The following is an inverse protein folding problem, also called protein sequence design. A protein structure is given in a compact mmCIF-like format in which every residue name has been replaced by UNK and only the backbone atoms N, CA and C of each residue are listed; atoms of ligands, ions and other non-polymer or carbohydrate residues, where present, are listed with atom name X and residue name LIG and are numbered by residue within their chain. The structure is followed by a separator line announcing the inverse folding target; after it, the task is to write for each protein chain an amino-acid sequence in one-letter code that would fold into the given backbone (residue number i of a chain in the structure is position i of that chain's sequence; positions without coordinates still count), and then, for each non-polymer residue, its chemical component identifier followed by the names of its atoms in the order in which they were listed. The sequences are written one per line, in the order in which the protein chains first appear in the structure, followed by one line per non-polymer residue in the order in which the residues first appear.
data_IF_388520351681
#
_entry.id   IF_388520351681
#
_cell.length_a   1.000
_cell.length_b   1.000
_cell.length_c   1.000
_cell.angle_alpha   90.00
_cell.angle_beta   90.00
_cell.angle_gamma   90.00
#
_symmetry.space_group_name_H-M   'P 1'
#
loop_
_entity.id
_entity.type
_entity.pdbx_description
1 polymer ?
#
# COMPACT_ATOMS: atom_id res chain seq x y z
N UNK A 1 47.96 39.51 -85.42
CA UNK A 1 48.66 39.78 -83.77
C UNK A 1 48.46 38.13 -83.46
N UNK A 2 49.62 37.96 -82.86
CA UNK A 2 49.71 36.51 -82.13
C UNK A 2 49.59 36.32 -80.77
N UNK A 3 49.46 34.73 -80.62
CA UNK A 3 49.67 34.58 -79.19
C UNK A 3 50.19 35.39 -78.30
N UNK A 4 49.40 34.86 -76.86
CA UNK A 4 49.64 34.57 -75.54
C UNK A 4 49.13 33.36 -74.92
N UNK A 5 49.49 32.55 -74.82
CA UNK A 5 49.16 31.13 -74.01
C UNK A 5 49.62 31.47 -72.31
N UNK A 6 48.90 31.34 -71.12
CA UNK A 6 48.84 31.26 -70.12
C UNK A 6 48.47 29.43 -70.05
N UNK A 7 49.20 28.55 -69.60
CA UNK A 7 48.89 27.40 -69.08
C UNK A 7 48.37 27.04 -67.58
N UNK A 8 47.58 27.12 -67.42
CA UNK A 8 46.73 26.66 -65.66
C UNK A 8 47.14 25.12 -65.69
N UNK A 9 48.35 25.07 -64.50
CA UNK A 9 48.44 23.95 -64.12
C UNK A 9 47.50 23.52 -62.79
N UNK A 10 46.81 22.02 -63.68
CA UNK A 10 45.76 21.45 -62.59
C UNK A 10 46.45 20.78 -61.83
N UNK A 11 46.93 20.84 -60.44
CA UNK A 11 46.99 20.02 -59.52
C UNK A 11 46.17 19.14 -59.02
N UNK A 12 45.86 18.17 -59.31
CA UNK A 12 44.96 17.41 -58.72
C UNK A 12 45.11 16.74 -56.83
N UNK A 13 44.80 17.53 -56.24
CA UNK A 13 44.46 17.17 -55.07
C UNK A 13 43.79 15.96 -54.81
N UNK A 14 44.43 14.79 -54.61
CA UNK A 14 43.99 13.52 -54.18
C UNK A 14 43.93 13.41 -52.63
N UNK A 15 42.51 14.22 -52.34
CA UNK A 15 42.06 14.03 -50.85
C UNK A 15 41.09 12.61 -50.64
N UNK A 16 42.68 11.61 -50.50
CA UNK A 16 42.34 9.98 -49.57
C UNK A 16 41.40 10.46 -48.45
N UNK A 17 40.13 10.59 -48.43
CA UNK A 17 39.15 10.27 -46.81
C UNK A 17 39.44 9.15 -46.80
N UNK A 18 40.03 8.74 -45.86
CA UNK A 18 39.96 7.36 -45.17
C UNK A 18 38.85 7.35 -44.24
N UNK A 19 37.60 7.01 -44.53
CA UNK A 19 36.17 7.04 -43.72
C UNK A 19 36.65 6.25 -42.73
N UNK A 20 36.95 6.45 -41.76
CA UNK A 20 37.42 5.50 -40.82
C UNK A 20 35.73 5.66 -39.64
N UNK A 21 35.14 4.34 -40.51
CA UNK A 21 33.43 3.78 -39.91
C UNK A 21 34.01 3.77 -38.84
N UNK A 22 33.49 4.79 -37.49
CA UNK A 22 33.17 4.16 -36.33
C UNK A 22 32.00 3.56 -36.66
N UNK A 23 31.60 1.97 -35.78
CA UNK A 23 30.43 1.67 -35.49
C UNK A 23 29.75 2.17 -34.28
N UNK A 24 28.26 3.10 -34.98
CA UNK A 24 27.73 3.59 -34.11
C UNK A 24 27.63 2.77 -33.27
N UNK A 25 28.05 2.35 -31.62
CA UNK A 25 27.64 1.56 -31.10
C UNK A 25 26.41 2.01 -30.57
N UNK A 26 25.42 1.57 -30.83
CA UNK A 26 23.20 2.13 -30.58
C UNK A 26 23.90 1.22 -29.50
N UNK A 27 24.05 2.10 -28.10
CA UNK A 27 23.67 1.85 -26.86
C UNK A 27 21.58 2.63 -27.04
N UNK A 28 20.95 1.19 -27.01
CA UNK A 28 19.81 1.22 -27.03
C UNK A 28 19.45 2.13 -25.55
N UNK A 29 19.00 3.35 -25.43
CA UNK A 29 18.65 3.66 -23.70
C UNK A 29 17.17 2.88 -23.55
N UNK A 30 17.74 1.46 -23.24
CA UNK A 30 16.23 0.58 -23.03
C UNK A 30 14.93 0.68 -22.39
N UNK A 31 14.57 2.03 -22.19
CA UNK A 31 13.78 2.54 -21.68
C UNK A 31 13.78 3.83 -20.81
N UNK A 32 12.83 5.06 -20.90
CA UNK A 32 12.93 6.25 -19.79
C UNK A 32 12.66 5.71 -18.41
N UNK A 33 11.92 4.87 -17.93
CA UNK A 33 11.43 3.76 -17.04
C UNK A 33 12.54 4.17 -15.96
N UNK A 34 12.50 4.36 -14.64
CA UNK A 34 13.56 4.43 -13.65
C UNK A 34 13.31 2.81 -13.06
N UNK A 35 14.21 2.50 -12.41
CA UNK A 35 14.37 1.26 -11.76
C UNK A 35 13.60 1.00 -10.69
N UNK A 36 12.80 0.01 -9.53
CA UNK A 36 11.89 0.28 -8.72
C UNK A 36 11.34 1.16 -8.48
N UNK A 37 10.54 1.90 -9.44
CA UNK A 37 9.29 2.48 -9.60
C UNK A 37 8.13 1.79 -9.64
N UNK A 38 7.17 1.68 -8.63
CA UNK A 38 5.98 0.37 -9.01
C UNK A 38 4.80 1.42 -9.46
N UNK A 39 3.90 1.32 -9.90
CA UNK A 39 2.36 1.63 -10.57
C UNK A 39 1.83 0.40 -10.68
N UNK A 40 0.21 1.22 -11.47
CA UNK A 40 -0.46 0.25 -12.10
C UNK A 40 0.01 0.12 -13.09
N UNK A 41 -0.47 -1.14 -13.92
CA UNK A 41 -0.41 -2.17 -14.86
C UNK A 41 -0.49 -1.40 -16.19
N UNK A 42 0.17 -0.91 -17.11
CA UNK A 42 -0.04 -0.75 -17.79
C UNK A 42 -0.84 -1.44 -18.94
N UNK A 43 -2.27 -1.14 -19.44
CA UNK A 43 -3.08 -1.80 -20.80
C UNK A 43 -4.13 -0.83 -20.99
N UNK A 44 -4.58 -0.88 -22.55
CA UNK A 44 -6.03 0.26 -22.78
C UNK A 44 -7.04 -0.66 -21.99
N UNK A 45 -8.39 0.44 -21.70
CA UNK A 45 -9.75 -0.11 -21.56
C UNK A 45 -9.75 -0.99 -22.66
N UNK A 46 -11.19 -1.86 -22.45
CA UNK A 46 -11.86 -2.98 -23.19
C UNK A 46 -12.27 -1.61 -24.30
N UNK A 47 -12.92 -1.66 -25.28
CA UNK A 47 -12.96 -0.56 -25.64
C UNK A 47 -14.97 -0.88 -25.77
N UNK A 48 -15.14 0.54 -25.40
CA UNK A 48 -16.31 0.58 -26.03
C UNK A 48 -16.70 1.94 -26.57
N UNK A 49 -18.16 2.15 -27.32
CA UNK A 49 -18.55 3.20 -27.75
C UNK A 49 -19.11 4.29 -27.03
N UNK A 50 -18.55 4.74 -25.98
CA UNK A 50 -18.86 5.27 -24.99
C UNK A 50 -18.06 6.08 -24.16
N UNK A 51 -17.93 7.13 -23.64
CA UNK A 51 -16.95 7.79 -22.82
C UNK A 51 -17.09 6.62 -21.52
N UNK A 52 -15.44 6.32 -21.01
CA UNK A 52 -15.34 5.79 -20.06
C UNK A 52 -14.29 6.45 -18.95
N UNK A 53 -14.42 6.88 -17.84
CA UNK A 53 -13.85 7.57 -17.04
C UNK A 53 -13.36 6.43 -15.77
N UNK A 54 -12.19 5.55 -15.81
CA UNK A 54 -12.24 4.52 -14.56
C UNK A 54 -10.68 5.67 -13.42
N UNK A 55 -11.26 5.76 -12.60
CA UNK A 55 -10.48 6.13 -11.26
C UNK A 55 -9.79 4.96 -9.93
N UNK A 56 -8.70 4.61 -10.33
CA UNK A 56 -8.83 3.45 -9.01
C UNK A 56 -8.51 3.70 -7.39
N UNK A 57 -8.68 3.60 -7.00
CA UNK A 57 -8.88 4.09 -5.39
C UNK A 57 -7.72 4.66 -4.82
N UNK A 58 -7.81 5.54 -4.03
CA UNK A 58 -6.59 5.87 -3.09
C UNK A 58 -6.29 4.75 -2.52
N UNK A 59 -4.69 4.57 -2.57
CA UNK A 59 -3.97 3.62 -1.75
C UNK A 59 -4.09 3.72 0.11
N UNK A 60 -3.52 2.72 0.50
CA UNK A 60 -3.25 2.93 1.94
C UNK A 60 -2.53 4.34 2.48
N UNK A 61 -2.13 4.89 1.86
CA UNK A 61 -1.08 6.32 1.77
C UNK A 61 -1.77 6.85 1.22
N UNK A 62 -3.07 7.03 0.86
CA UNK A 62 -4.26 8.29 -0.05
C UNK A 62 -3.39 8.89 -0.73
N UNK A 63 -3.07 8.00 -1.40
CA UNK A 63 -1.95 8.25 -3.17
C UNK A 63 -2.74 8.26 -4.25
N UNK A 64 -2.63 8.79 -5.07
CA UNK A 64 -3.61 8.46 -6.41
C UNK A 64 -2.81 7.45 -7.18
N UNK A 65 -3.74 6.36 -7.92
CA UNK A 65 -3.08 4.88 -8.12
C UNK A 65 -3.07 4.92 -9.44
N UNK A 66 -4.09 5.28 -9.84
CA UNK A 66 -3.91 5.13 -11.86
C UNK A 66 -5.52 5.63 -12.07
N UNK A 67 -5.10 6.74 -13.46
CA UNK A 67 -6.72 6.99 -14.11
C UNK A 67 -6.43 6.74 -15.39
N UNK A 68 -7.14 6.61 -16.07
CA UNK A 68 -8.15 6.15 -17.46
C UNK A 68 -9.09 6.55 -18.02
N UNK A 69 -8.99 7.62 -19.36
CA UNK A 69 -10.02 7.60 -19.86
C UNK A 69 -10.26 7.00 -21.20
N UNK A 70 -11.45 6.70 -21.72
CA UNK A 70 -11.75 6.32 -23.17
C UNK A 70 -12.50 7.54 -23.73
N UNK A 71 -12.49 8.21 -24.66
CA UNK A 71 -13.33 9.65 -25.54
C UNK A 71 -13.12 9.81 -26.62
N UNK A 72 -13.98 10.20 -27.43
CA UNK A 72 -14.08 10.92 -28.28
C UNK A 72 -13.98 12.49 -28.26
N UNK A 73 -13.61 13.36 -29.14
CA UNK A 73 -13.67 14.66 -29.46
C UNK A 73 -15.18 15.41 -28.92
N UNK A 74 -16.19 14.65 -29.08
CA UNK A 74 -17.46 15.34 -28.74
C UNK A 74 -17.85 15.41 -27.31
N UNK A 75 -16.80 14.32 -26.72
CA UNK A 75 -17.67 13.89 -25.29
C UNK A 75 -15.87 14.71 -24.28
N UNK A 76 -15.46 15.65 -25.46
CA UNK A 76 -14.36 16.30 -23.78
C UNK A 76 -15.44 17.67 -23.38
N UNK A 77 -15.43 17.76 -22.10
CA UNK A 77 -16.19 18.63 -21.12
C UNK A 77 -15.89 19.76 -22.01
N UNK A 78 -17.57 20.76 -21.67
CA UNK A 78 -17.24 21.97 -22.19
C UNK A 78 -17.72 22.89 -21.55
N UNK A 79 -18.06 22.73 -20.07
CA UNK A 79 -17.72 23.67 -18.75
C UNK A 79 -16.35 24.08 -18.64
N UNK A 80 -16.13 25.42 -17.98
CA UNK A 80 -15.13 26.49 -18.01
C UNK A 80 -14.51 25.13 -16.30
N UNK A 81 -13.05 25.26 -16.44
CA UNK A 81 -12.32 24.58 -15.96
C UNK A 81 -12.47 25.44 -14.53
N UNK A 82 -12.19 25.05 -13.32
CA UNK A 82 -12.44 25.58 -12.02
C UNK A 82 -10.46 26.82 -11.86
N UNK A 83 -11.18 28.05 -11.55
CA UNK A 83 -10.11 28.87 -11.59
C UNK A 83 -8.92 28.29 -10.61
N UNK A 84 -9.29 27.53 -9.40
CA UNK A 84 -8.39 27.21 -8.86
C UNK A 84 -8.53 25.60 -8.48
N UNK A 85 -8.15 25.08 -7.93
CA UNK A 85 -8.14 23.68 -6.82
C UNK A 85 -8.06 23.88 -5.82
N UNK A 86 -8.49 23.32 -4.33
CA UNK A 86 -8.92 23.29 -3.59
C UNK A 86 -8.42 22.14 -2.78
N UNK A 87 -8.26 20.50 -3.38
CA UNK A 87 -7.94 19.70 -2.62
C UNK A 87 -6.28 19.32 -2.81
N UNK A 88 -6.04 19.45 -1.65
CA UNK A 88 -4.66 19.29 -1.48
C UNK A 88 -3.89 17.65 -1.27
N UNK A 89 -3.38 16.56 -2.19
CA UNK A 89 -3.04 15.36 -2.43
C UNK A 89 -2.23 15.18 -1.25
N UNK A 90 -1.70 13.81 -0.69
CA UNK A 90 -0.96 13.41 -0.10
C UNK A 90 0.43 13.92 -0.23
N UNK A 91 1.27 14.63 0.36
CA UNK A 91 2.82 15.24 0.40
C UNK A 91 2.75 16.14 -0.21
N UNK A 92 1.00 17.34 -0.54
CA UNK A 92 1.30 18.36 -0.80
C UNK A 92 1.79 19.58 0.01
N UNK A 93 2.69 19.88 -0.41
CA UNK A 93 3.14 21.43 0.03
C UNK A 93 3.61 22.90 -0.75
N UNK A 94 3.31 23.92 -0.22
CA UNK A 94 3.03 25.09 -1.16
C UNK A 94 4.80 26.02 -1.01
N UNK A 95 5.46 25.68 -1.76
CA UNK A 95 6.48 26.28 -2.20
C UNK A 95 7.20 27.20 -3.54
N UNK A 96 7.29 28.32 -3.33
CA UNK A 96 7.95 29.22 -4.09
C UNK A 96 9.17 29.23 -4.52
N UNK A 97 10.24 28.81 -5.00
CA UNK A 97 11.66 28.94 -4.96
C UNK A 97 12.05 30.01 -5.88
N UNK A 98 12.85 30.23 -5.78
CA UNK A 98 13.92 31.29 -6.83
C UNK A 98 14.61 30.16 -7.93
N UNK A 99 14.52 31.18 -8.91
CA UNK A 99 15.37 30.13 -10.00
C UNK A 99 16.36 31.36 -10.91
N UNK A 100 17.34 30.77 -11.43
CA UNK A 100 18.03 31.86 -12.01
C UNK A 100 17.37 31.68 -13.85
N UNK A 101 17.09 32.99 -14.78
CA UNK A 101 16.89 32.83 -15.66
C UNK A 101 18.03 32.74 -16.64
N UNK A 102 17.49 33.03 -18.32
CA UNK A 102 18.38 32.70 -18.99
C UNK A 102 19.53 34.13 -19.05
N UNK A 103 18.71 35.19 -18.69
CA UNK A 103 19.58 36.36 -18.71
C UNK A 103 19.91 36.46 -17.43
N UNK A 104 20.38 35.62 -16.66
CA UNK A 104 21.23 35.42 -15.19
C UNK A 104 20.27 36.48 -14.36
N UNK A 105 19.20 37.18 -13.97
CA UNK A 105 18.68 37.50 -13.50
C UNK A 105 17.74 36.73 -12.61
N UNK A 106 17.21 36.57 -11.05
CA UNK A 106 16.77 35.93 -9.81
C UNK A 106 14.82 35.98 -10.73
N UNK A 107 14.90 34.89 -10.43
CA UNK A 107 12.77 34.73 -10.88
C UNK A 107 12.24 34.19 -9.64
N UNK A 108 10.85 34.06 -9.35
CA UNK A 108 10.37 33.27 -8.21
C UNK A 108 9.67 32.67 -9.18
N UNK A 109 9.30 30.96 -8.69
CA UNK A 109 8.02 30.44 -9.14
C UNK A 109 7.72 29.51 -7.64
N UNK A 110 6.42 29.00 -7.93
CA UNK A 110 5.79 27.47 -7.35
C UNK A 110 6.40 26.61 -7.65
N UNK A 111 6.39 25.67 -6.95
CA UNK A 111 7.12 24.58 -7.35
C UNK A 111 6.35 23.12 -7.66
N UNK A 112 5.46 23.22 -6.82
CA UNK A 112 4.26 22.42 -6.97
C UNK A 112 3.01 22.69 -7.79
N UNK A 113 2.45 22.00 -8.49
CA UNK A 113 1.09 22.51 -9.00
C UNK A 113 -0.02 21.03 -8.36
N UNK A 114 -0.75 21.42 -7.82
CA UNK A 114 -2.15 20.12 -7.63
C UNK A 114 -2.25 19.56 -9.51
N UNK A 115 -1.30 19.06 -9.61
CA UNK A 115 -1.08 18.32 -11.20
C UNK A 115 -2.74 17.15 -11.60
N UNK A 116 -3.07 17.45 -12.73
CA UNK A 116 -3.85 16.39 -12.85
C UNK A 116 -3.32 14.87 -13.59
N UNK A 117 -3.74 13.72 -13.07
CA UNK A 117 -3.39 12.79 -14.08
C UNK A 117 -3.33 12.69 -15.63
N UNK A 118 -5.63 12.60 -15.56
CA UNK A 118 -6.07 13.24 -16.58
C UNK A 118 -6.21 14.53 -16.47
N UNK A 119 -6.14 15.43 -17.28
CA UNK A 119 -5.92 16.66 -17.59
C UNK A 119 -7.59 17.26 -17.51
N UNK A 120 -8.07 18.29 -17.11
CA UNK A 120 -8.91 18.98 -17.10
C UNK A 120 -9.77 18.66 -18.56
N UNK A 121 -9.51 19.11 -19.96
CA UNK A 121 -9.65 18.94 -21.10
C UNK A 121 -10.33 16.99 -21.73
N UNK A 122 -9.83 16.70 -20.63
CA UNK A 122 -10.67 15.20 -21.18
C UNK A 122 -11.61 14.75 -20.14
N UNK A 123 -11.26 14.82 -18.63
CA UNK A 123 -12.07 14.20 -17.43
C UNK A 123 -13.08 15.57 -17.48
N UNK A 124 -12.87 16.24 -17.38
CA UNK A 124 -13.60 17.59 -16.69
C UNK A 124 -13.93 17.95 -15.28
N UNK A 125 -12.59 16.87 -14.70
CA UNK A 125 -12.27 17.15 -13.11
C UNK A 125 -11.84 17.92 -12.47
N UNK A 126 -12.34 18.49 -11.21
CA UNK A 126 -11.35 19.66 -10.64
C UNK A 126 -10.72 19.14 -9.69
N UNK A 127 -11.62 18.80 -8.81
CA UNK A 127 -10.70 18.45 -7.08
C UNK A 127 -11.36 17.00 -6.66
N UNK A 128 -10.96 16.62 -7.70
CA UNK A 128 -11.03 15.03 -7.71
C UNK A 128 -9.36 14.04 -7.24
N UNK A 129 -9.62 13.57 -5.43
CA UNK A 129 -8.28 13.11 -5.08
C UNK A 129 -7.90 11.68 -5.71
N UNK A 130 -8.89 10.94 -6.60
CA UNK A 130 -8.31 9.98 -7.41
C UNK A 130 -7.36 10.70 -8.38
N UNK A 131 -7.84 11.38 -9.47
CA UNK A 131 -6.86 12.19 -10.74
C UNK A 131 -6.00 13.63 -9.90
N UNK A 132 -5.36 13.65 -8.46
CA UNK A 132 -4.58 14.84 -8.10
C UNK A 132 -3.24 13.83 -7.58
N UNK A 133 -2.16 14.90 -8.23
CA UNK A 133 -0.85 14.70 -7.18
C UNK A 133 0.07 15.35 -7.49
N UNK A 134 0.97 15.85 -6.34
CA UNK A 134 1.90 16.78 -6.56
C UNK A 134 2.66 16.82 -7.50
N UNK A 135 2.86 17.78 -8.80
CA UNK A 135 3.68 17.70 -10.03
C UNK A 135 4.41 18.92 -9.89
N UNK A 136 5.58 19.41 -10.12
CA UNK A 136 5.91 20.29 -10.18
C UNK A 136 5.85 20.79 -11.94
N UNK A 137 6.22 22.23 -11.63
CA UNK A 137 6.11 23.32 -12.75
C UNK A 137 6.17 22.66 -13.80
N UNK A 138 7.10 22.14 -13.70
CA UNK A 138 8.52 21.70 -14.85
C UNK A 138 7.41 20.67 -15.46
N UNK A 139 7.18 19.43 -15.02
CA UNK A 139 6.57 18.32 -15.42
C UNK A 139 5.39 18.79 -15.87
N UNK A 140 4.08 19.41 -14.92
CA UNK A 140 2.98 19.81 -15.49
C UNK A 140 3.07 20.65 -16.82
N UNK A 141 3.51 21.75 -16.87
CA UNK A 141 3.18 22.54 -17.93
C UNK A 141 4.74 23.47 -18.55
N UNK A 142 5.68 22.50 -18.78
CA UNK A 142 7.02 22.13 -19.29
C UNK A 142 7.94 23.20 -18.90
N UNK A 143 7.40 24.25 -18.14
CA UNK A 143 8.36 24.93 -17.66
C UNK A 143 8.39 25.48 -15.94
N UNK A 144 9.51 26.13 -15.57
CA UNK A 144 9.30 26.85 -13.76
C UNK A 144 8.28 27.78 -13.96
N UNK A 145 7.93 28.97 -14.58
CA UNK A 145 6.85 30.08 -14.69
C UNK A 145 5.93 30.00 -15.45
N UNK A 146 5.96 30.02 -17.17
CA UNK A 146 5.42 29.90 -18.13
C UNK A 146 5.33 28.72 -18.89
N UNK A 147 3.98 28.52 -19.16
CA UNK A 147 3.61 27.31 -19.38
C UNK A 147 4.91 27.02 -20.84
N UNK A 148 5.42 26.00 -21.19
CA UNK A 148 6.12 25.64 -22.49
C UNK A 148 5.68 24.57 -22.96
N UNK A 149 4.56 24.16 -23.79
CA UNK A 149 3.73 22.90 -24.55
C UNK A 149 4.82 22.37 -25.78
N UNK A 150 5.74 22.78 -25.90
CA UNK A 150 7.21 22.36 -26.86
C UNK A 150 8.45 21.36 -25.73
N UNK A 151 7.55 21.29 -24.70
CA UNK A 151 8.80 20.91 -23.68
C UNK A 151 8.14 18.81 -23.69
N UNK A 152 9.06 18.24 -24.27
CA UNK A 152 8.64 16.86 -24.71
C UNK A 152 8.69 16.27 -23.38
N UNK A 153 8.89 16.65 -22.36
CA UNK A 153 9.28 16.53 -20.55
C UNK A 153 8.11 16.18 -19.48
N UNK A 154 7.29 17.50 -20.31
CA UNK A 154 5.89 17.50 -19.77
C UNK A 154 4.84 17.42 -20.45
N UNK A 155 4.23 16.88 -19.46
CA UNK A 155 2.52 16.24 -19.09
C UNK A 155 2.01 17.27 -20.94
N UNK A 156 1.95 18.76 -20.69
CA UNK A 156 0.74 19.11 -21.39
C UNK A 156 1.53 19.46 -22.53
N UNK A 157 2.75 18.66 -23.31
CA UNK A 157 3.25 18.68 -24.55
C UNK A 157 2.57 17.35 -24.83
N UNK A 158 2.47 16.42 -24.34
CA UNK A 158 1.26 15.39 -24.79
C UNK A 158 0.19 15.29 -24.55
N UNK A 159 -0.46 16.23 -23.64
CA UNK A 159 -2.11 16.45 -23.48
C UNK A 159 -2.54 16.79 -24.92
N UNK A 160 -1.74 18.46 -25.24
CA UNK A 160 -2.16 19.10 -26.39
C UNK A 160 -2.13 18.32 -27.45
N UNK A 161 -1.01 17.45 -27.58
CA UNK A 161 -0.88 16.54 -28.90
C UNK A 161 -1.70 15.82 -29.15
N UNK A 162 -2.78 14.92 -27.99
CA UNK A 162 -3.50 13.83 -27.95
C UNK A 162 -4.68 15.03 -27.81
N UNK A 163 -5.12 16.15 -27.82
CA UNK A 163 -6.42 17.10 -28.26
C UNK A 163 -6.59 17.23 -29.80
N UNK A 164 -5.00 17.70 -30.02
CA UNK A 164 -4.88 17.78 -31.43
C UNK A 164 -5.42 16.68 -32.53
N UNK A 165 -4.72 15.87 -31.88
CA UNK A 165 -5.22 14.46 -32.69
C UNK A 165 -6.79 13.61 -32.56
N UNK A 166 -7.25 14.26 -31.43
CA UNK A 166 -8.86 14.23 -31.22
C UNK A 166 -9.82 14.92 -32.00
N UNK A 167 -8.77 16.52 -32.37
CA UNK A 167 -10.08 16.89 -33.30
C UNK A 167 -9.72 16.90 -34.84
N UNK A 168 -8.90 16.28 -35.14
CA UNK A 168 -8.74 16.04 -36.35
C UNK A 168 -8.97 14.45 -36.94
N UNK A 169 -9.23 13.74 -35.71
CA UNK A 169 -9.86 12.86 -35.55
C UNK A 169 -11.27 12.17 -34.80
N UNK A 170 -12.46 13.13 -35.02
CA UNK A 170 -13.46 13.03 -34.64
C UNK A 170 -14.27 12.12 -34.28
N UNK A 171 -14.13 11.16 -35.46
CA UNK A 171 -14.93 10.30 -35.52
C UNK A 171 -13.82 8.38 -34.60
N UNK A 172 -12.75 8.98 -34.30
CA UNK A 172 -12.04 7.94 -33.14
C UNK A 172 -11.69 7.87 -31.79
N UNK A 173 -11.76 7.43 -31.16
CA UNK A 173 -11.73 7.38 -29.56
C UNK A 173 -10.44 7.73 -29.04
N UNK A 174 -9.81 8.34 -28.21
CA UNK A 174 -8.30 8.34 -27.58
C UNK A 174 -9.13 7.49 -26.59
N UNK A 175 -7.71 6.34 -26.57
CA UNK A 175 -7.90 5.50 -24.76
C UNK A 175 -6.24 6.67 -24.15
N UNK A 176 -6.25 6.35 -22.98
CA UNK A 176 -5.42 7.10 -22.49
C UNK A 176 -5.47 7.29 -21.10
N UNK A 177 -4.05 6.46 -20.11
CA UNK A 177 -4.15 6.11 -19.15
C UNK A 177 -2.84 6.78 -18.51
N UNK A 178 -3.00 6.90 -17.39
CA UNK A 178 -2.10 7.78 -16.66
C UNK A 178 -1.85 7.45 -15.47
N UNK A 179 -0.63 7.14 -14.94
CA UNK A 179 -0.33 6.41 -14.13
C UNK A 179 1.33 6.70 -13.11
N UNK A 180 1.21 7.34 -11.83
CA UNK A 180 1.86 7.77 -11.05
C UNK A 180 2.46 6.40 -10.47
N UNK A 181 4.16 7.19 -10.50
CA UNK A 181 5.13 5.86 -10.28
C UNK A 181 6.00 6.26 -9.18
N UNK A 182 5.61 5.74 -8.11
CA UNK A 182 6.25 5.78 -6.79
C UNK A 182 7.34 4.75 -6.35
N UNK A 183 8.51 5.02 -5.56
CA UNK A 183 9.58 4.13 -4.42
C UNK A 183 8.68 3.65 -3.39
N UNK A 184 8.27 2.41 -3.52
CA UNK A 184 7.91 2.16 -1.96
C UNK A 184 7.48 2.74 -1.27
N UNK A 185 7.27 3.69 -0.14
CA UNK A 185 6.29 4.41 0.82
C UNK A 185 6.35 5.81 0.86
N UNK A 186 6.68 6.39 -0.44
CA UNK A 186 6.87 7.55 -0.97
C UNK A 186 6.13 8.40 -1.18
N UNK A 187 5.32 9.77 -0.63
CA UNK A 187 4.50 10.18 -1.15
C UNK A 187 4.30 11.11 -2.54
N UNK A 188 5.07 11.23 -2.75
CA UNK A 188 5.38 11.79 -4.50
C UNK A 188 5.87 10.99 -5.46
N UNK A 189 4.74 10.96 -6.18
CA UNK A 189 5.81 10.04 -7.69
C UNK A 189 7.26 10.71 -8.33
N UNK A 190 7.76 9.88 -8.46
CA UNK A 190 9.37 10.33 -8.86
C UNK A 190 8.86 10.34 -10.77
N UNK A 191 7.90 9.34 -11.50
CA UNK A 191 7.67 9.67 -12.31
C UNK A 191 5.89 9.61 -12.76
N UNK A 192 5.62 9.85 -13.65
CA UNK A 192 4.36 9.78 -14.38
C UNK A 192 4.89 8.73 -15.46
N UNK A 193 3.95 7.89 -15.47
CA UNK A 193 3.78 7.41 -16.99
C UNK A 193 2.57 8.11 -17.16
N UNK A 194 2.50 8.23 -19.11
CA UNK A 194 1.29 8.37 -20.05
C UNK A 194 1.62 6.64 -21.26
N UNK A 195 0.43 6.86 -21.28
CA UNK A 195 -0.30 5.47 -22.45
C UNK A 195 -1.01 5.88 -22.91
N UNK A 196 -0.88 5.64 -24.22
CA UNK A 196 -2.16 6.12 -25.12
C UNK A 196 -2.15 5.59 -26.64
N UNK A 197 -3.16 4.93 -26.96
CA UNK A 197 -3.91 4.32 -28.24
C UNK A 197 -5.58 5.04 -28.78
N UNK A 198 -5.25 5.08 -30.03
CA UNK A 198 -6.80 5.17 -30.60
C UNK A 198 -7.80 4.43 -31.08
N UNK A 199 -8.63 4.18 -31.15
CA UNK A 199 -9.52 3.26 -31.72
C UNK A 199 -10.21 4.04 -32.95
N UNK A 200 -10.64 3.48 -34.29
CA UNK A 200 -11.89 3.56 -35.25
C UNK A 200 -13.00 3.20 -34.55
N UNK A 201 -14.07 4.06 -35.31
CA UNK A 201 -15.48 3.81 -34.89
C UNK A 201 -16.00 1.66 -34.39
N UNK A 202 -14.94 1.65 -35.62
CA UNK A 202 -15.62 -0.27 -35.24
C UNK A 202 -14.27 -0.83 -34.46
N UNK A 203 -13.91 0.13 -33.54
CA UNK A 203 -13.02 -0.58 -32.26
C UNK A 203 -11.89 -1.18 -33.42
N UNK A 204 -11.42 -0.75 -34.29
CA UNK A 204 -10.08 -0.81 -34.39
C UNK A 204 -8.58 -0.28 -34.35
N UNK A 205 -7.62 -0.52 -33.51
CA UNK A 205 -6.53 0.34 -33.28
C UNK A 205 -6.02 0.90 -33.99
N UNK A 206 -5.72 2.37 -33.36
CA UNK A 206 -5.13 3.42 -34.50
C UNK A 206 -3.49 3.73 -33.58
N UNK A 207 -3.06 3.60 -33.85
CA UNK A 207 -1.17 4.23 -33.34
C UNK A 207 -1.06 5.53 -33.31
N UNK A 208 -1.05 6.14 -32.19
CA UNK A 208 -0.75 7.74 -32.41
C UNK A 208 0.67 7.90 -32.31
N UNK A 209 1.11 8.70 -32.86
CA UNK A 209 2.69 9.21 -32.94
C UNK A 209 2.76 10.81 -32.90
N UNK A 210 3.41 11.32 -31.34
CA UNK A 210 3.31 12.51 -31.19
C UNK A 210 4.65 13.11 -31.59
N UNK A 211 5.41 12.12 -32.32
CA UNK A 211 6.86 12.98 -32.51
C UNK A 211 7.80 13.32 -31.51
N UNK A 212 7.77 12.49 -30.26
CA UNK A 212 8.61 12.76 -28.78
C UNK A 212 9.70 12.04 -29.14
N UNK A 213 10.60 12.12 -28.97
CA UNK A 213 11.65 10.83 -28.49
C UNK A 213 11.91 10.12 -26.88
N UNK A 214 10.17 10.63 -26.57
CA UNK A 214 10.14 9.83 -24.92
C UNK A 214 9.16 8.29 -25.65
N UNK A 215 8.62 8.42 -26.52
CA UNK A 215 7.20 7.28 -27.15
C UNK A 215 8.13 6.16 -27.01
N UNK A 216 7.83 5.10 -26.33
CA UNK A 216 8.52 3.56 -26.00
C UNK A 216 6.84 2.58 -26.33
N UNK A 217 7.39 1.84 -27.05
CA UNK A 217 6.09 0.73 -27.50
C UNK A 217 5.24 -0.02 -25.99
N UNK A 218 4.44 0.24 -25.89
CA UNK A 218 3.66 -0.05 -24.93
C UNK A 218 2.80 -1.85 -25.09
N UNK A 219 2.07 -2.26 -24.07
CA UNK A 219 1.68 -3.37 -23.81
C UNK A 219 0.46 -2.78 -24.61
N UNK A 220 -0.04 -4.28 -25.40
CA UNK A 220 -1.31 -4.19 -26.58
C UNK A 220 -1.80 -2.98 -27.65
N UNK A 221 -0.26 -2.19 -28.39
CA UNK A 221 -0.42 -1.78 -29.27
C UNK A 221 -0.29 -0.05 -29.16
N UNK A 222 -0.35 0.33 -27.51
CA UNK A 222 -0.02 1.36 -26.97
C UNK A 222 1.37 2.08 -27.15
N UNK A 223 1.35 3.40 -27.11
CA UNK A 223 2.50 4.44 -27.30
C UNK A 223 2.41 4.43 -25.59
N UNK A 224 3.67 4.29 -24.60
CA UNK A 224 4.38 4.88 -23.50
C UNK A 224 5.37 6.15 -23.52
N UNK A 225 5.28 6.62 -22.54
CA UNK A 225 5.96 7.80 -22.48
C UNK A 225 6.03 7.86 -20.57
N UNK A 226 7.43 7.98 -20.02
CA UNK A 226 7.64 8.12 -18.46
C UNK A 226 8.41 9.60 -18.16
N UNK A 227 7.60 10.51 -17.60
CA UNK A 227 7.99 11.95 -17.00
C UNK A 227 8.08 12.07 -16.14
N UNK A 228 9.58 12.55 -15.95
CA UNK A 228 10.33 12.61 -14.48
C UNK A 228 9.03 13.64 -13.62
N UNK A 229 9.04 13.41 -12.49
CA UNK A 229 8.75 14.19 -11.69
C UNK A 229 9.64 15.37 -10.66
N UNK A 230 10.55 16.12 -11.27
CA UNK A 230 11.35 16.57 -10.85
C UNK A 230 11.91 18.15 -11.46
N UNK A 231 12.34 19.34 -10.96
CA UNK A 231 12.35 20.46 -11.32
C UNK A 231 14.51 20.92 -11.28
N UNK A 232 14.68 21.65 -11.56
CA UNK A 232 15.91 22.54 -11.59
C UNK A 232 15.75 23.12 -10.49
N UNK A 233 15.43 23.77 -10.17
CA UNK A 233 15.22 24.81 -8.68
C UNK A 233 15.08 24.21 -7.49
N UNK A 234 14.80 22.73 -7.52
CA UNK A 234 14.58 22.12 -6.28
C UNK A 234 14.98 20.81 -5.92
N UNK A 235 15.89 20.33 -4.53
CA UNK A 235 15.79 18.99 -4.20
C UNK A 235 14.50 18.81 -3.51
N UNK A 236 13.78 17.75 -4.01
CA UNK A 236 12.39 17.20 -3.19
C UNK A 236 12.64 15.59 -2.71
N UNK A 237 12.50 16.07 -1.37
CA UNK A 237 11.85 14.73 -0.46
C UNK A 237 10.90 14.23 -0.61
N UNK A 238 10.87 12.99 -1.53
CA UNK A 238 10.05 12.10 -2.08
C UNK A 238 9.05 11.56 -0.80
N UNK A 239 9.69 11.18 0.11
CA UNK A 239 9.01 10.59 1.23
C UNK A 239 7.92 11.13 1.36
N UNK A 240 8.02 12.70 1.69
CA UNK A 240 6.89 13.60 2.34
C UNK A 240 6.65 14.82 1.65
N UNK A 241 7.56 14.64 0.61
CA UNK A 241 7.12 16.40 -0.17
C UNK A 241 7.50 17.28 0.23
N UNK A 242 8.43 17.49 0.99
CA UNK A 242 9.23 18.57 1.18
C UNK A 242 10.28 18.71 0.41
N UNK A 243 10.70 20.26 0.29
CA UNK A 243 11.47 20.51 -1.22
C UNK A 243 12.69 21.57 -0.17
N UNK A 244 14.06 21.88 -0.79
CA UNK A 244 14.75 22.77 -0.63
C UNK A 244 15.05 23.18 -2.18
N UNK A 245 15.48 24.56 -2.10
CA UNK A 245 15.44 25.64 -3.24
C UNK A 245 16.99 25.36 -3.18
N UNK A 246 17.12 24.49 -5.30
CA UNK A 246 18.70 24.88 -5.28
C UNK A 246 19.43 25.93 -5.74
N UNK A 247 18.84 27.14 -5.46
CA UNK A 247 19.81 28.56 -5.98
C UNK A 247 21.05 28.67 -5.96
N UNK A 248 21.06 28.15 -3.97
CA UNK A 248 22.37 28.54 -3.59
C UNK A 248 23.28 27.47 -3.60
N UNK A 249 23.56 26.53 -4.28
CA UNK A 249 23.94 24.84 -4.11
C UNK A 249 24.91 25.09 -3.14
N UNK A 250 26.16 26.17 -3.47
CA UNK A 250 27.13 26.46 -2.37
C UNK A 250 26.55 27.23 -1.04
N UNK A 251 26.12 27.85 -0.82
CA UNK A 251 25.55 28.84 0.31
C UNK A 251 24.52 28.09 1.27
N UNK A 252 23.83 27.32 0.58
CA UNK A 252 22.90 26.04 1.13
C UNK A 252 23.89 24.99 1.93
N UNK A 253 24.14 24.81 1.04
CA UNK A 253 25.97 23.75 1.70
C UNK A 253 26.38 24.26 2.94
N UNK A 254 26.79 25.79 3.04
CA UNK A 254 27.66 26.33 3.94
C UNK A 254 26.48 26.40 5.08
N UNK A 255 24.80 26.70 5.04
CA UNK A 255 24.03 27.23 5.72
C UNK A 255 23.79 26.07 6.33
N UNK A 256 23.73 24.73 5.97
CA UNK A 256 23.84 23.25 6.16
C UNK A 256 24.20 22.55 6.98
N UNK A 257 26.12 22.95 7.12
CA UNK A 257 26.92 23.05 7.35
C UNK A 257 26.86 23.62 8.85
N UNK A 258 26.74 24.66 8.84
CA UNK A 258 26.43 25.66 10.05
C UNK A 258 25.70 25.47 10.60
N UNK A 259 24.16 24.99 10.49
CA UNK A 259 22.65 24.62 11.08
C UNK A 259 22.93 23.25 11.52
N UNK A 260 24.33 22.27 10.38
CA UNK A 260 24.09 20.76 11.20
C UNK A 260 25.34 21.09 12.62
N UNK A 261 26.12 21.61 12.55
CA UNK A 261 26.78 22.27 13.34
C UNK A 261 26.43 22.73 14.63
N UNK A 262 25.89 23.59 14.69
CA UNK A 262 24.94 24.53 15.50
C UNK A 262 23.73 23.88 15.89
N UNK A 263 23.10 22.79 15.13
CA UNK A 263 21.99 21.43 15.73
C UNK A 263 22.94 20.43 16.56
N UNK A 264 24.06 20.75 15.64
CA UNK A 264 25.49 19.29 16.30
C UNK A 264 26.06 19.90 17.67
N UNK A 265 26.32 21.41 17.73
CA UNK A 265 26.73 22.12 19.32
C UNK A 265 25.84 22.35 19.86
N UNK A 266 24.12 22.99 19.55
CA UNK A 266 22.67 22.54 20.20
C UNK A 266 22.64 21.60 20.97
N UNK A 267 22.62 20.37 20.19
CA UNK A 267 22.77 19.17 20.50
C UNK A 267 23.64 18.43 21.47
N UNK A 268 24.85 18.89 21.16
CA UNK A 268 25.75 18.62 22.25
C UNK A 268 26.24 19.41 23.86
N UNK A 269 25.27 20.59 23.54
CA UNK A 269 25.17 21.55 24.62
C UNK A 269 23.28 21.24 25.61
N UNK A 270 22.72 20.93 24.72
CA UNK A 270 21.26 20.24 24.88
C UNK A 270 21.81 18.68 25.93
N UNK A 271 22.82 17.78 25.36
CA UNK A 271 22.87 16.97 25.65
C UNK A 271 23.87 16.35 26.95
N UNK A 272 24.92 17.86 26.58
CA UNK A 272 25.25 17.80 27.89
C UNK A 272 24.50 18.24 29.16
N UNK A 273 23.16 19.09 28.69
CA UNK A 273 22.32 19.71 29.83
C UNK A 273 21.64 18.55 30.22
N UNK A 274 21.30 18.04 29.14
CA UNK A 274 20.43 16.39 29.51
C UNK A 274 20.69 15.27 29.96
N UNK A 275 21.95 15.08 29.96
CA UNK A 275 23.00 14.15 30.40
C UNK A 275 23.18 14.55 32.00
N UNK A 276 23.41 16.14 32.08
CA UNK A 276 23.80 16.43 33.71
C UNK A 276 22.07 16.58 34.56
N UNK A 277 21.18 16.73 33.96
CA UNK A 277 19.61 16.32 34.61
C UNK A 277 19.07 15.43 34.59
N UNK A 278 20.16 14.38 33.59
CA UNK A 278 19.36 12.86 33.51
C UNK A 278 20.15 12.36 34.53
N UNK A 279 21.46 12.37 34.79
CA UNK A 279 21.86 11.91 35.89
C UNK A 279 22.22 12.63 37.39
N UNK A 280 21.33 13.71 37.51
CA UNK A 280 20.77 14.11 38.65
C UNK A 280 19.23 13.57 39.00
N UNK A 281 18.33 13.67 37.85
CA UNK A 281 17.01 13.16 37.99
C UNK A 281 17.37 11.27 38.52
N UNK A 282 18.19 10.88 37.77
CA UNK A 282 18.47 9.37 37.78
C UNK A 282 19.28 8.83 39.04
N UNK A 283 19.73 9.65 39.61
CA UNK A 283 20.60 9.61 41.03
C UNK A 283 19.68 9.72 42.23
N UNK A 284 18.58 10.89 41.58
CA UNK A 284 17.22 11.14 42.88
C UNK A 284 16.04 10.09 42.78
N UNK A 285 16.15 9.29 41.62
CA UNK A 285 14.97 8.26 41.16
C UNK A 285 15.43 6.83 41.50
N UNK A 286 16.84 6.78 41.48
CA UNK A 286 17.47 5.58 41.87
C UNK A 286 17.69 5.17 43.87
N UNK A 287 17.87 6.63 43.93
CA UNK A 287 17.51 6.49 46.01
C UNK A 287 16.21 6.52 45.92
N UNK A 288 15.36 7.15 45.83
CA UNK A 288 13.55 7.00 46.04
C UNK A 288 13.13 5.41 45.69
N UNK A 289 13.73 4.81 44.27
CA UNK A 289 13.40 3.34 44.23
C UNK A 289 14.35 2.26 45.04
N UNK A 290 14.99 2.72 45.35
CA UNK A 290 16.16 1.61 46.64
C UNK A 290 15.37 1.98 47.93
N UNK A 291 14.56 3.10 48.12
CA UNK A 291 13.83 3.45 49.49
C UNK A 291 13.00 2.72 49.47
N UNK A 292 12.08 2.74 47.87
CA UNK A 292 10.85 2.39 47.83
C UNK A 292 10.66 0.51 47.97
N UNK A 293 11.89 0.56 47.36
CA UNK A 293 11.76 -1.11 47.24
C UNK A 293 12.54 -1.65 48.61
N UNK A 294 12.94 -1.21 49.52
CA UNK A 294 13.19 -1.49 50.93
C UNK A 294 11.98 -1.33 51.82
N UNK A 295 10.87 -0.26 51.31
CA UNK A 295 9.47 -0.46 51.85
C UNK A 295 8.56 -1.43 51.21
N UNK A 296 8.50 -1.82 50.07
CA UNK A 296 8.00 -2.84 49.86
C UNK A 296 8.51 -4.24 50.02
N UNK A 297 9.52 -4.94 50.24
CA UNK A 297 10.39 -5.91 51.06
C UNK A 297 9.80 -6.00 52.29
N UNK A 298 9.70 -4.86 53.13
CA UNK A 298 9.11 -5.10 54.34
C UNK A 298 8.05 -5.27 54.34
N UNK A 299 7.41 -4.31 53.51
CA UNK A 299 5.75 -4.47 53.59
C UNK A 299 5.33 -6.26 52.88
N UNK A 300 6.30 -6.81 52.36
CA UNK A 300 6.03 -8.08 51.62
C UNK A 300 6.18 -9.26 52.37
N UNK A 301 7.14 -9.06 53.34
CA UNK A 301 7.66 -9.80 54.39
C UNK A 301 6.74 -9.91 55.99
N UNK A 302 6.25 -8.72 55.66
CA UNK A 302 5.26 -8.74 57.06
C UNK A 302 3.50 -9.34 56.26
N UNK A 303 3.61 -9.37 54.98
CA UNK A 303 1.92 -9.60 54.34
C UNK A 303 2.48 -11.20 54.41
N UNK A 304 3.63 -11.62 53.96
CA UNK A 304 3.78 -13.13 53.95
C UNK A 304 4.18 -14.00 55.13
N UNK A 305 4.26 -13.42 56.55
CA UNK A 305 4.52 -13.65 57.87
C UNK A 305 2.67 -13.62 58.40
N UNK A 306 1.71 -12.96 57.74
CA UNK A 306 0.41 -12.42 57.59
C UNK A 306 -0.20 -14.39 57.24
N UNK A 307 0.45 -14.11 55.88
CA UNK A 307 -0.37 -15.18 54.78
C UNK A 307 -0.04 -16.51 55.43
N UNK A 308 1.03 -16.67 56.14
CA UNK A 308 1.85 -18.09 56.23
C UNK A 308 0.90 -18.04 57.77
N UNK A 309 0.50 -17.40 58.46
CA UNK A 309 -0.31 -17.39 59.51
C UNK A 309 -1.55 -17.43 59.51
N UNK A 310 -2.36 -17.33 58.04
CA UNK A 310 -3.84 -17.36 57.40
C UNK A 310 -4.04 -18.86 57.00
N UNK A 311 -2.90 -19.61 56.18
CA UNK A 311 -2.91 -20.62 55.30
C UNK A 311 -2.76 -21.56 56.69
N UNK A 312 -1.66 -21.54 57.97
CA UNK A 312 -2.02 -22.50 58.50
C UNK A 312 -3.04 -22.95 59.30
N UNK A 313 -4.05 -21.68 59.84
CA UNK A 313 -5.33 -21.32 59.82
C UNK A 313 -5.98 -22.15 59.32
N UNK A 314 -6.44 -22.02 57.63
CA UNK A 314 -7.06 -22.57 57.08
C UNK A 314 -6.67 -24.02 56.76
N UNK A 315 -5.50 -24.40 56.49
CA UNK A 315 -4.99 -25.80 56.44
C UNK A 315 -5.73 -26.64 58.09
N UNK A 316 -5.67 -26.04 59.24
CA UNK A 316 -6.55 -26.10 60.08
C UNK A 316 -8.28 -26.41 59.92
N UNK A 317 -8.43 -25.63 59.37
CA UNK A 317 -10.44 -25.42 58.92
C UNK A 317 -10.49 -26.60 58.13
N UNK A 318 -9.60 -27.13 56.86
CA UNK A 318 -9.59 -27.72 55.99
C UNK A 318 -9.32 -29.21 56.12
N UNK A 319 -8.52 -30.07 57.33
CA UNK A 319 -8.30 -30.73 57.51
C UNK A 319 -9.60 -31.15 58.81
N UNK A 320 -10.40 -30.44 59.58
CA UNK A 320 -11.85 -29.85 60.30
C UNK A 320 -12.47 -30.86 59.17
N UNK A 321 -12.79 -30.29 57.82
CA UNK A 321 -13.68 -30.54 56.98
C UNK A 321 -13.80 -32.07 56.20
N UNK A 322 -12.57 -31.88 56.43
CA UNK A 322 -11.97 -33.50 55.64
C UNK A 322 -11.95 -34.54 56.34
N UNK A 323 -12.25 -34.60 57.88
CA UNK A 323 -12.30 -35.44 58.92
C UNK A 323 -14.26 -35.79 58.57
N UNK A 324 -14.95 -34.37 58.77
CA UNK A 324 -16.12 -34.60 58.86
C UNK A 324 -16.58 -35.14 56.89
N UNK A 325 -16.04 -34.71 56.04
CA UNK A 325 -16.59 -35.04 54.54
C UNK A 325 -15.86 -36.62 54.34
N UNK A 326 -15.16 -37.45 55.15
CA UNK A 326 -14.36 -38.78 54.99
C UNK A 326 -15.35 -39.28 55.84
N UNK A 327 -16.51 -38.89 56.63
CA UNK A 327 -17.57 -39.71 57.08
C UNK A 327 -18.88 -39.79 56.33
N UNK A 328 -18.98 -38.47 55.48
CA UNK A 328 -19.90 -38.37 54.63
C UNK A 328 -19.68 -39.70 53.56
N UNK A 329 -18.85 -39.68 53.07
CA UNK A 329 -18.25 -40.52 52.38
C UNK A 329 -18.39 -42.19 52.09
N UNK A 330 -18.00 -42.57 53.87
CA UNK A 330 -18.24 -44.36 53.89
C UNK A 330 -19.82 -44.17 53.50
N UNK A 331 -20.81 -43.11 53.84
CA UNK A 331 -21.92 -43.52 54.14
C UNK A 331 -22.73 -43.47 52.68
N UNK A 332 -22.19 -43.18 51.40
CA UNK A 332 -22.50 -42.97 50.25
C UNK A 332 -21.91 -44.54 48.98
N UNK A 333 -20.98 -44.98 49.41
CA UNK A 333 -20.36 -45.87 48.32
C UNK A 333 -20.29 -47.01 48.56
N UNK A 334 -21.73 -47.73 49.44
CA UNK A 334 -22.34 -49.11 49.05
C UNK A 334 -23.53 -49.16 48.04
N UNK A 335 -24.03 -48.33 47.12
CA UNK A 335 -25.35 -48.40 46.61
C UNK A 335 -25.06 -48.45 44.51
N UNK A 336 -23.75 -48.38 44.51
CA UNK A 336 -23.74 -48.41 43.08
C UNK A 336 -23.09 -49.38 42.41
N UNK A 337 -23.04 -50.72 43.31
CA UNK A 337 -22.38 -52.08 42.30
C UNK A 337 -23.55 -52.91 41.67
N UNK A 338 -24.90 -52.17 41.86
CA UNK A 338 -25.82 -53.56 41.22
C UNK A 338 -26.87 -53.41 40.27
N UNK A 339 -26.48 -52.29 39.44
CA UNK A 339 -27.28 -51.81 38.40
C UNK A 339 -26.49 -52.34 36.92
N UNK A 340 -27.28 -52.47 35.71
CA UNK A 340 -26.76 -52.98 34.71
C UNK A 340 -28.25 -52.59 33.54
N UNK A 341 -27.36 -51.44 32.48
CA UNK A 341 -27.73 -50.93 31.50
C UNK A 341 -28.48 -51.68 30.99
N UNK A 342 -29.68 -51.64 30.13
CA UNK A 342 -30.67 -52.38 29.12
C UNK A 342 -30.38 -51.88 27.96
N UNK A 343 -29.66 -50.81 27.59
CA UNK A 343 -29.82 -50.12 25.95
C UNK A 343 -28.53 -50.46 25.12
N UNK A 344 -27.30 -51.20 25.69
CA UNK A 344 -26.20 -51.64 25.18
C UNK A 344 -25.81 -52.60 25.10
N UNK A 345 -27.17 -53.67 25.25
CA UNK A 345 -27.06 -55.06 25.26
C UNK A 345 -27.14 -55.21 23.15
N UNK A 346 -26.15 -56.04 23.33
CA UNK A 346 -26.36 -57.14 21.71
C UNK A 346 -27.40 -57.83 21.51
N UNK A 347 -27.93 -58.29 22.72
CA UNK A 347 -28.88 -59.19 22.92
C UNK A 347 -30.41 -58.54 23.42
N UNK A 348 -31.54 -59.18 23.37
CA UNK A 348 -32.32 -59.21 23.52
C UNK A 348 -32.44 -58.96 25.26
N UNK A 349 -32.70 -58.19 26.41
CA UNK A 349 -32.56 -57.99 27.28
C UNK A 349 -34.31 -57.29 28.61
N UNK A 350 -34.54 -59.06 28.83
CA UNK A 350 -35.44 -58.60 29.77
C UNK A 350 -35.53 -58.42 31.02
N UNK A 351 -36.29 -57.84 32.18
CA UNK A 351 -36.73 -57.60 33.47
C UNK A 351 -37.35 -58.69 34.41
N UNK A 352 -36.62 -59.45 34.82
CA UNK A 352 -37.35 -60.57 35.88
C UNK A 352 -38.62 -60.13 36.49
N UNK A 353 -38.58 -58.73 37.04
CA UNK A 353 -39.67 -58.44 37.99
C UNK A 353 -40.77 -57.58 37.27
N UNK A 354 -40.32 -56.73 35.83
CA UNK A 354 -41.68 -56.39 35.46
C UNK A 354 -41.76 -56.96 34.04
N UNK A 355 -41.08 -58.23 33.53
CA UNK A 355 -41.56 -58.72 32.25
C UNK A 355 -41.62 -57.81 31.18
N UNK A 356 -40.75 -56.90 31.22
CA UNK A 356 -40.43 -56.13 29.97
C UNK A 356 -39.27 -56.71 29.08
N UNK A 357 -39.17 -56.41 28.06
CA UNK A 357 -37.57 -57.11 27.32
C UNK A 357 -37.25 -55.58 26.20
N UNK A 358 -36.25 -55.11 26.12
CA UNK A 358 -35.32 -54.49 24.80
C UNK A 358 -34.97 -55.05 23.94
N UNK A 359 -35.09 -54.69 22.71
CA UNK A 359 -33.86 -54.90 21.65
C UNK A 359 -33.14 -54.08 21.50
N UNK A 360 -31.41 -54.63 21.21
CA UNK A 360 -30.51 -53.88 20.69
C UNK A 360 -30.59 -52.36 19.66
N UNK A 361 -30.64 -51.19 20.14
CA UNK A 361 -30.35 -50.53 19.48
C UNK A 361 -31.38 -49.68 20.08
N UNK A 362 -32.38 -49.98 21.13
CA UNK A 362 -33.45 -48.81 22.19
C UNK A 362 -32.98 -48.91 23.21
N UNK A 363 -34.02 -47.48 23.62
CA UNK A 363 -33.04 -46.85 24.83
C UNK A 363 -33.59 -47.30 25.55
N UNK A 364 -33.02 -47.93 26.85
CA UNK A 364 -32.57 -48.85 28.36
C UNK A 364 -32.95 -47.74 28.94
N UNK A 365 -32.99 -48.80 30.15
CA UNK A 365 -32.81 -48.04 31.64
C UNK A 365 -32.12 -48.89 32.35
N UNK A 366 -31.94 -48.79 33.46
CA UNK A 366 -30.70 -49.05 34.18
C UNK A 366 -31.61 -50.45 35.74
N UNK A 367 -31.41 -50.84 35.16
CA UNK A 367 -32.04 -52.42 36.30
C UNK A 367 -30.97 -53.23 36.99
N UNK A 368 -31.46 -53.55 37.96
CA UNK A 368 -30.53 -54.33 38.97
C UNK A 368 -30.39 -55.75 38.29
N UNK A 369 -29.03 -56.04 38.31
CA UNK A 369 -28.23 -56.92 37.47
C UNK A 369 -28.55 -58.25 37.99
N UNK A 370 -29.31 -58.65 38.84
CA UNK A 370 -29.85 -59.88 39.49
C UNK A 370 -30.81 -59.59 38.55
N UNK A 371 -31.58 -58.96 38.13
CA UNK A 371 -33.06 -59.35 37.47
C UNK A 371 -33.03 -59.13 35.97
N UNK A 372 -31.38 -59.36 35.90
CA UNK A 372 -31.20 -59.55 33.81
C UNK A 372 -31.94 -61.06 33.32
N UNK A 373 -32.38 -60.57 32.59
CA UNK A 373 -33.10 -62.08 31.40
C UNK A 373 -33.02 -61.86 30.15
N UNK A 374 -32.27 -63.12 29.43
CA UNK A 374 -31.43 -62.51 27.92
C UNK A 374 -32.35 -63.53 27.12
N UNK A 375 -32.59 -63.22 25.47
CA UNK A 375 -33.33 -63.69 25.16
C UNK A 375 -32.55 -63.55 23.95
N UNK A 376 -33.04 -64.88 22.72
CA UNK A 376 -32.24 -65.20 21.32
C UNK A 376 -33.37 -64.08 20.18
N UNK A 377 -34.67 -64.31 20.66
CA UNK A 377 -35.27 -63.65 19.80
C UNK A 377 -36.37 -62.99 20.54
N UNK A 378 -37.36 -61.75 19.64
CA UNK A 378 -38.38 -61.15 20.58
C UNK A 378 -39.87 -62.24 20.54
N UNK A 379 -39.68 -63.52 19.83
CA UNK A 379 -40.67 -64.55 19.68
C UNK A 379 -40.67 -65.19 20.82
N UNK A 380 -39.15 -65.73 21.83
CA UNK A 380 -38.55 -66.36 22.64
C UNK A 380 -39.37 -65.32 23.88
N UNK A 381 -38.71 -64.01 23.99
CA UNK A 381 -39.50 -63.08 25.21
C UNK A 381 -40.96 -63.34 25.32
N UNK A 382 -41.45 -63.10 24.07
CA UNK A 382 -43.14 -62.83 24.21
C UNK A 382 -43.43 -64.08 24.26
N UNK A 383 -43.20 -65.49 24.21
CA UNK A 383 -43.34 -66.69 24.98
C UNK A 383 -43.25 -66.72 26.04
N UNK A 384 -42.36 -66.39 26.59
CA UNK A 384 -41.71 -66.50 28.16
C UNK A 384 -42.45 -65.34 28.92
N UNK A 385 -43.72 -65.11 28.48
CA UNK A 385 -44.50 -63.87 28.96
C UNK A 385 -43.97 -63.11 28.86
N UNK A 386 -42.95 -62.05 28.40
CA UNK A 386 -42.65 -61.09 28.18
C UNK A 386 -43.39 -59.92 27.10
N UNK A 387 -42.87 -58.96 27.58
CA UNK A 387 -43.87 -57.69 26.66
C UNK A 387 -42.99 -56.97 26.22
N UNK A 388 -42.66 -56.30 24.89
CA UNK A 388 -41.72 -55.14 24.58
C UNK A 388 -41.75 -54.18 24.75
N UNK A 389 -41.22 -53.15 25.38
CA UNK A 389 -40.93 -52.12 25.83
C UNK A 389 -41.26 -51.00 24.49
N UNK A 390 -42.14 -49.65 25.54
CA UNK A 390 -42.67 -48.74 24.27
C UNK A 390 -41.78 -47.60 24.31
N UNK A 391 -40.81 -47.83 24.71
CA UNK A 391 -39.54 -46.71 24.77
C UNK A 391 -38.12 -47.32 23.99
#
# INVERSE_FOLDING_TARGET
MLKLLKKVTISAVLVVATSTIYPALGVAADSYQKDKLSGAEQHPLSFKNEKQLVLADQDSQKRAVDAHIQLNYAEEPTAKQATKLNYNPVGWHNYKFKYKKANASIGKSWLFNRGHLIGYQFSGLNDEAKNLVPETAYLNTGALKKSNASNKKAMLYYERGLTKWLKHHKSSRLDYQVTPMYSGNELLPRQIRLSYIGYSNSGEKVKISLKSYREEDGNDGATVVYLNNDSSNAIINYADGTAKNTLHKKADLAAQKEAAEEASSAAASSSARASSEAVSSAKASSEAEQSSIAAAQKAASEASVSQAAAASSQAAANSAAAASAAQAQAAQNQSAATQTYTGESQQIIGNSKSHIYHVPGQAGYYMNSSNAVYFNSEADAQAAGYRKSLR
#
